data_IF_319976418298
#
_entry.id   IF_319976418298
#
_cell.length_a   1.000
_cell.length_b   1.000
_cell.length_c   1.000
_cell.angle_alpha   90.00
_cell.angle_beta   90.00
_cell.angle_gamma   90.00
#
_symmetry.space_group_name_H-M   'P 1'
#
loop_
_entity.id
_entity.type
_entity.pdbx_description
1 polymer ?
#
# COMPACT_ATOMS: atom_id res chain seq x y z
N UNK A 1 1.04 13.09 -19.77
CA UNK A 1 0.14 13.55 -18.83
C UNK A 1 1.03 13.92 -17.84
N UNK A 2 0.60 14.59 -16.76
CA UNK A 2 1.30 14.75 -15.68
C UNK A 2 0.47 14.79 -14.11
N UNK A 3 0.76 13.91 -12.85
CA UNK A 3 0.19 13.42 -11.78
C UNK A 3 1.06 14.77 -11.03
N UNK A 4 0.57 15.77 -10.32
CA UNK A 4 0.79 16.70 -9.17
C UNK A 4 0.17 16.80 -7.73
N UNK A 5 1.17 16.02 -6.66
CA UNK A 5 0.16 15.80 -6.00
C UNK A 5 0.63 14.74 -4.95
N UNK A 6 0.02 14.64 -4.04
CA UNK A 6 0.47 13.43 -2.92
C UNK A 6 0.30 11.48 -3.84
N UNK A 7 0.13 10.95 -3.12
CA UNK A 7 -0.82 9.42 -3.08
C UNK A 7 -1.86 9.38 -3.90
N UNK A 8 -2.50 9.92 -3.05
CA UNK A 8 -4.25 9.98 -3.41
C UNK A 8 -4.37 10.21 -4.66
N UNK A 9 -3.81 12.12 -5.19
CA UNK A 9 -3.81 12.91 -6.54
C UNK A 9 -3.06 11.23 -7.49
N UNK A 10 -2.50 10.55 -7.46
CA UNK A 10 -1.31 9.70 -8.05
C UNK A 10 -2.25 8.55 -8.72
N UNK A 11 -2.87 8.36 -7.69
CA UNK A 11 -4.15 7.32 -7.59
C UNK A 11 -5.55 7.75 -8.18
N UNK A 12 -6.29 8.83 -8.26
CA UNK A 12 -7.41 9.08 -9.07
C UNK A 12 -7.11 9.62 -9.95
N UNK A 13 -4.99 10.10 -11.14
CA UNK A 13 -4.95 9.97 -12.16
C UNK A 13 -4.79 8.78 -12.21
N UNK A 14 -4.10 7.94 -12.07
CA UNK A 14 -4.14 6.19 -12.08
C UNK A 14 -5.31 5.51 -12.57
N UNK A 15 -5.96 5.53 -11.57
CA UNK A 15 -6.88 4.40 -11.17
C UNK A 15 -7.85 4.19 -12.67
N UNK A 16 -8.74 5.56 -13.31
CA UNK A 16 -9.75 5.19 -14.21
C UNK A 16 -9.10 4.94 -15.57
N UNK A 17 -7.62 4.85 -15.89
CA UNK A 17 -7.19 4.81 -16.85
C UNK A 17 -7.58 3.23 -17.34
N UNK A 18 -7.64 3.15 -18.59
CA UNK A 18 -8.07 1.59 -19.66
C UNK A 18 -6.42 1.56 -19.63
N UNK A 19 -6.21 -0.03 -20.13
CA UNK A 19 -4.98 -0.40 -20.08
C UNK A 19 -4.04 0.25 -21.31
N UNK A 20 -3.37 1.30 -21.06
CA UNK A 20 -2.74 2.22 -21.99
C UNK A 20 -1.27 1.97 -21.83
N UNK A 21 -0.50 1.91 -22.51
CA UNK A 21 0.67 2.32 -22.40
C UNK A 21 0.89 3.99 -23.14
N UNK A 22 0.55 4.60 -21.73
CA UNK A 22 0.89 6.06 -21.58
C UNK A 22 1.74 6.40 -20.36
N UNK A 23 2.96 7.18 -20.64
CA UNK A 23 3.99 7.65 -19.47
C UNK A 23 2.45 8.51 -19.07
N UNK A 24 3.07 8.70 -17.11
CA UNK A 24 2.82 9.65 -16.21
C UNK A 24 3.58 10.37 -15.71
N UNK A 25 4.46 11.51 -16.10
CA UNK A 25 5.07 12.05 -15.16
C UNK A 25 3.89 12.40 -13.93
N UNK A 26 5.31 11.94 -12.96
CA UNK A 26 4.54 12.02 -11.39
C UNK A 26 5.32 13.28 -10.92
N UNK A 27 5.08 14.62 -9.74
CA UNK A 27 5.19 15.47 -9.22
C UNK A 27 5.41 15.38 -7.67
N UNK A 28 6.14 14.58 -6.85
CA UNK A 28 5.47 14.17 -5.84
C UNK A 28 5.80 16.18 -4.37
N UNK A 29 4.22 16.24 -4.44
CA UNK A 29 4.05 17.41 -3.32
C UNK A 29 3.32 16.88 -2.21
N UNK A 30 3.28 15.48 -2.10
CA UNK A 30 2.27 14.77 -0.87
C UNK A 30 3.72 14.73 0.16
N UNK A 31 2.94 13.88 1.17
CA UNK A 31 3.86 13.76 2.37
C UNK A 31 4.77 12.65 2.17
N UNK A 32 4.03 11.12 1.70
CA UNK A 32 4.66 9.80 2.04
C UNK A 32 5.10 9.62 0.46
N UNK A 33 4.34 10.32 -0.97
CA UNK A 33 4.72 10.26 -2.09
C UNK A 33 5.32 8.40 -2.20
N UNK A 34 4.51 7.64 -1.71
CA UNK A 34 5.19 6.03 -1.59
C UNK A 34 5.10 5.72 -3.21
N UNK A 35 4.24 6.08 -4.34
CA UNK A 35 3.92 5.82 -5.52
C UNK A 35 5.00 6.18 -6.17
N UNK A 36 5.47 7.47 -5.89
CA UNK A 36 6.49 7.90 -6.57
C UNK A 36 7.96 7.37 -6.06
N UNK A 37 8.50 7.29 -4.53
CA UNK A 37 9.16 6.29 -4.24
C UNK A 37 9.53 4.78 -4.75
N UNK A 38 8.16 4.10 -4.71
CA UNK A 38 8.42 2.84 -5.49
C UNK A 38 9.03 2.74 -7.07
N UNK A 39 8.43 4.14 -7.72
CA UNK A 39 8.80 4.48 -9.23
C UNK A 39 10.23 4.56 -9.13
N UNK A 40 10.89 5.15 -8.39
CA UNK A 40 12.00 5.64 -8.44
C UNK A 40 12.55 7.55 -8.70
N UNK A 41 10.94 7.95 -8.59
CA UNK A 41 10.90 9.46 -8.58
C UNK A 41 11.24 9.51 -7.38
N UNK A 42 12.57 10.30 -7.33
CA UNK A 42 12.92 11.20 -5.96
C UNK A 42 13.80 12.29 -6.25
N UNK A 43 14.04 12.98 -5.59
CA UNK A 43 14.85 14.71 -5.11
C UNK A 43 14.18 15.87 -4.89
N UNK A 44 14.68 16.56 -5.19
CA UNK A 44 13.83 18.00 -4.96
C UNK A 44 12.74 17.76 -6.11
N UNK A 45 11.70 18.30 -5.66
CA UNK A 45 10.52 17.98 -6.51
C UNK A 45 10.45 19.62 -8.07
N UNK A 46 11.49 20.52 -7.77
CA UNK A 46 11.90 21.71 -8.43
C UNK A 46 12.56 20.92 -9.89
N UNK A 47 13.42 19.96 -9.87
CA UNK A 47 14.60 19.47 -10.66
C UNK A 47 13.71 18.28 -10.83
N UNK A 48 12.61 17.75 -11.14
CA UNK A 48 12.30 16.60 -11.18
C UNK A 48 12.12 16.68 -12.55
N UNK A 49 11.15 18.03 -13.14
CA UNK A 49 10.86 17.81 -14.77
C UNK A 49 11.89 17.70 -15.72
N UNK A 50 13.23 18.26 -15.36
CA UNK A 50 14.39 18.36 -15.94
C UNK A 50 14.80 16.60 -16.36
N UNK A 51 14.30 15.76 -15.54
CA UNK A 51 14.81 14.23 -15.65
C UNK A 51 13.60 13.45 -16.46
N UNK A 52 12.44 13.90 -16.50
CA UNK A 52 11.55 13.20 -17.69
C UNK A 52 12.02 12.50 -18.63
N UNK A 53 11.70 11.56 -18.99
CA UNK A 53 11.96 11.17 -20.52
C UNK A 53 10.58 10.10 -20.73
N UNK A 54 10.40 10.49 -22.24
CA UNK A 54 9.30 9.89 -22.70
C UNK A 54 9.91 8.12 -23.21
N UNK A 55 11.71 7.94 -23.12
CA UNK A 55 12.53 6.49 -23.20
C UNK A 55 12.72 6.10 -21.98
N UNK A 56 12.66 6.50 -20.70
CA UNK A 56 12.71 5.68 -19.66
C UNK A 56 11.65 6.04 -18.86
N UNK A 57 10.89 5.11 -18.29
CA UNK A 57 10.06 4.82 -17.16
C UNK A 57 9.76 3.72 -16.68
N UNK A 58 9.17 3.19 -15.83
CA UNK A 58 8.45 2.19 -14.81
C UNK A 58 7.70 2.13 -15.25
N UNK A 59 7.15 0.72 -15.43
CA UNK A 59 5.89 -0.06 -15.32
C UNK A 59 5.14 0.03 -13.74
N UNK A 60 3.80 0.38 -13.85
CA UNK A 60 3.02 0.97 -12.56
C UNK A 60 1.81 0.03 -12.89
N UNK A 61 1.85 -1.66 -12.55
CA UNK A 61 0.19 -2.37 -12.51
C UNK A 61 -0.97 -1.52 -11.62
N UNK A 62 -1.69 -1.77 -12.24
CA UNK A 62 -3.21 -1.15 -11.78
C UNK A 62 -3.93 -2.42 -11.12
N UNK A 63 -4.17 -2.73 -9.81
CA UNK A 63 -4.80 -3.43 -9.25
C UNK A 63 -6.17 -3.47 -8.54
N UNK A 64 -7.16 -4.41 -8.59
CA UNK A 64 -8.47 -4.04 -8.33
C UNK A 64 -9.02 -5.22 -7.00
N UNK A 65 -9.71 -4.56 -6.64
CA UNK A 65 -10.24 -6.03 -5.00
C UNK A 65 -12.22 -5.82 -5.35
N UNK A 66 -12.38 -6.75 -5.24
CA UNK A 66 -13.47 -7.07 -4.98
C UNK A 66 -14.15 -7.95 -3.41
N UNK A 67 -15.19 -7.51 -3.46
CA UNK A 67 -15.73 -7.98 -2.12
C UNK A 67 -17.02 -7.39 -1.83
N UNK A 68 -17.62 -7.15 -0.32
CA UNK A 68 -19.32 -6.92 -0.42
C UNK A 68 -19.03 -5.43 -0.65
N UNK A 69 -18.39 -4.49 -0.51
CA UNK A 69 -18.43 -2.91 -1.37
C UNK A 69 -18.41 -3.04 -2.92
N UNK A 70 -18.18 -4.09 -3.68
CA UNK A 70 -18.29 -3.94 -5.35
C UNK A 70 -16.23 -3.82 -5.64
N UNK A 71 -16.26 -3.77 -6.79
CA UNK A 71 -14.77 -3.98 -7.10
C UNK A 71 -14.18 -2.50 -7.08
N UNK A 72 -12.71 -2.71 -6.82
CA UNK A 72 -12.69 -0.99 -6.54
C UNK A 72 -11.55 -0.87 -7.30
N UNK A 73 -10.84 -0.28 -8.31
CA UNK A 73 -9.37 -0.40 -8.48
C UNK A 73 -8.32 0.12 -6.87
N UNK A 74 -7.50 0.26 -6.69
CA UNK A 74 -6.12 0.50 -6.32
C UNK A 74 -4.63 0.49 -6.59
N UNK A 75 -3.71 1.29 -6.27
CA UNK A 75 -2.45 1.80 -6.98
C UNK A 75 -1.30 0.87 -5.90
N UNK A 76 -1.48 1.76 -4.12
CA UNK A 76 -0.78 1.11 -3.74
C UNK A 76 -0.87 -0.36 -2.75
N UNK A 77 -1.45 -0.61 -2.07
CA UNK A 77 -2.04 -1.63 -1.35
C UNK A 77 -3.59 -1.73 -0.86
N UNK A 78 -3.99 -2.84 -0.15
CA UNK A 78 -4.94 -2.84 0.05
C UNK A 78 -4.49 -3.96 1.88
N UNK A 79 -5.31 -3.80 2.70
CA UNK A 79 -4.90 -4.06 4.26
C UNK A 79 -5.35 -4.10 5.47
N UNK A 80 -5.28 -4.87 6.16
CA UNK A 80 -5.72 -4.52 7.59
C UNK A 80 -5.08 -4.24 9.02
N UNK A 81 -5.60 -4.20 9.72
CA UNK A 81 -4.57 -4.37 10.86
C UNK A 81 -4.04 -2.48 11.26
N UNK A 82 -2.98 -2.47 12.24
CA UNK A 82 -2.31 -1.74 12.52
C UNK A 82 -2.26 -0.01 11.70
N UNK A 83 -1.42 -0.68 10.35
CA UNK A 83 -1.75 1.00 9.38
C UNK A 83 -3.05 1.38 9.21
N UNK A 84 -4.25 0.30 9.27
CA UNK A 84 -5.35 1.25 9.27
C UNK A 84 -5.71 1.71 10.84
N UNK A 85 -5.10 1.52 11.88
CA UNK A 85 -5.71 1.77 12.76
C UNK A 85 -4.69 2.98 13.49
N UNK A 86 -3.07 3.65 12.49
CA UNK A 86 -2.93 4.51 13.03
C UNK A 86 -3.53 5.57 12.21
N UNK A 87 -3.79 5.54 11.20
CA UNK A 87 -4.75 6.53 10.51
C UNK A 87 -5.20 7.81 11.12
N UNK A 88 -6.16 7.49 12.51
CA UNK A 88 -7.23 7.59 13.10
C UNK A 88 -6.27 8.35 14.54
N UNK A 89 -5.06 7.96 14.46
CA UNK A 89 -4.04 8.55 15.76
C UNK A 89 -3.47 10.45 14.83
N UNK A 90 -3.59 10.08 13.62
CA UNK A 90 -2.70 11.11 13.03
C UNK A 90 -3.36 12.57 13.38
N UNK A 91 -3.18 13.36 14.40
CA UNK A 91 -4.29 14.32 14.62
C UNK A 91 -3.59 15.86 14.68
N UNK A 92 -2.75 16.41 13.80
CA UNK A 92 -1.72 17.20 13.99
C UNK A 92 -1.79 18.19 12.21
N UNK A 93 -1.74 19.49 12.63
CA UNK A 93 -1.64 20.52 10.89
C UNK A 93 -0.03 19.97 10.78
N UNK A 94 0.89 19.32 10.28
CA UNK A 94 1.75 19.15 10.20
C UNK A 94 2.76 20.62 9.75
N UNK A 95 3.53 21.18 10.02
CA UNK A 95 4.49 22.23 9.55
C UNK A 95 5.02 21.76 8.17
N UNK A 96 5.18 20.61 7.82
CA UNK A 96 6.18 20.03 6.72
C UNK A 96 5.74 18.42 6.71
N UNK A 97 6.52 18.09 5.39
CA UNK A 97 6.02 16.93 4.84
C UNK A 97 7.03 15.87 5.76
N UNK A 98 8.57 16.04 5.92
CA UNK A 98 8.95 15.67 7.52
C UNK A 98 9.02 15.13 8.73
N UNK A 99 7.93 15.96 9.04
CA UNK A 99 6.95 16.16 9.96
C UNK A 99 5.86 15.48 10.21
N UNK A 100 4.75 15.24 9.25
CA UNK A 100 4.09 14.72 8.94
C UNK A 100 4.56 13.07 8.82
N UNK A 101 5.43 12.98 8.48
CA UNK A 101 5.93 11.70 8.02
C UNK A 101 6.77 10.59 9.55
N UNK A 102 7.52 11.95 9.91
CA UNK A 102 7.84 11.60 11.44
C UNK A 102 6.83 11.16 12.32
N UNK A 103 5.46 12.18 12.56
CA UNK A 103 4.20 11.78 13.22
C UNK A 103 3.72 10.88 12.75
N UNK A 104 2.92 10.22 11.90
CA UNK A 104 2.80 9.38 11.15
C UNK A 104 3.56 7.84 11.53
N UNK A 105 5.08 7.51 11.25
CA UNK A 105 5.88 6.70 12.16
C UNK A 105 5.38 6.59 13.37
N UNK A 106 5.49 7.47 14.03
CA UNK A 106 5.40 7.46 15.77
C UNK A 106 3.89 7.10 15.80
N UNK A 107 2.90 7.63 15.54
CA UNK A 107 1.59 6.91 15.15
C UNK A 107 1.42 5.43 15.14
N UNK A 108 2.26 4.52 14.02
CA UNK A 108 2.31 3.50 13.37
C UNK A 108 3.25 2.70 14.74
N UNK A 109 4.40 3.11 15.39
CA UNK A 109 5.05 2.44 16.49
C UNK A 109 3.62 2.23 17.74
N UNK A 110 2.76 3.46 18.02
CA UNK A 110 1.99 3.03 18.84
C UNK A 110 1.27 2.54 18.55
N UNK A 111 0.49 2.31 17.50
CA UNK A 111 -0.71 1.33 16.88
C UNK A 111 -0.11 -0.05 17.37
N UNK A 112 1.30 -0.33 16.65
CA UNK A 112 1.59 -1.59 16.24
C UNK A 112 1.99 -2.02 17.96
N UNK A 113 2.29 -1.11 19.16
CA UNK A 113 2.44 -1.76 20.27
C UNK A 113 1.54 -2.21 20.93
N UNK A 114 0.19 -1.36 21.28
CA UNK A 114 -0.70 -1.80 21.29
C UNK A 114 -1.94 -2.36 20.63
N UNK A 115 -1.44 -2.80 19.46
CA UNK A 115 -2.35 -3.93 18.84
C UNK A 115 -2.68 -4.86 18.84
N UNK A 116 -3.74 -5.32 19.47
CA UNK A 116 -4.70 -6.61 19.52
C UNK A 116 -4.48 -7.88 18.20
N UNK A 117 -4.21 -8.83 18.61
CA UNK A 117 -4.34 -9.56 17.63
C UNK A 117 -5.76 -10.00 16.65
N UNK A 118 -5.96 -10.16 15.29
CA UNK A 118 -6.82 -10.53 14.96
C UNK A 118 -6.95 -11.71 13.76
N UNK A 119 -8.06 -12.62 13.65
CA UNK A 119 -7.80 -13.67 12.67
C UNK A 119 -7.70 -13.38 11.99
N UNK A 120 -6.99 -13.49 10.55
CA UNK A 120 -6.97 -13.66 8.88
C UNK A 120 -7.07 -14.82 8.69
N UNK A 121 -7.17 -14.82 7.25
CA UNK A 121 -7.40 -16.13 6.28
C UNK A 121 -6.99 -15.26 4.66
N UNK A 122 -5.54 -15.61 4.27
CA UNK A 122 -5.13 -15.41 2.79
C UNK A 122 -4.77 -17.08 2.13
N UNK A 123 -5.25 -16.86 1.08
CA UNK A 123 -5.31 -17.83 0.00
C UNK A 123 -5.04 -17.18 -1.31
N UNK A 124 -3.75 -17.69 -1.84
CA UNK A 124 -3.44 -17.53 -3.18
C UNK A 124 -3.22 -18.85 -3.80
N UNK A 125 -2.58 -18.59 -5.12
CA UNK A 125 -2.98 -19.93 -6.10
C UNK A 125 -1.66 -21.30 -5.70
N UNK A 126 -0.50 -20.64 -4.91
CA UNK A 126 0.70 -21.62 -4.50
C UNK A 126 0.49 -21.81 -3.03
N UNK A 127 -0.03 -20.77 -1.98
CA UNK A 127 0.44 -21.29 -1.15
C UNK A 127 -1.45 -20.22 0.01
N UNK A 128 -1.38 -20.85 0.97
CA UNK A 128 -2.40 -20.42 2.15
C UNK A 128 -1.77 -20.31 3.48
N UNK A 129 -2.35 -19.33 4.03
CA UNK A 129 -1.75 -18.97 5.32
C UNK A 129 -3.26 -18.37 6.27
N UNK A 130 -3.36 -18.65 7.67
CA UNK A 130 -4.42 -18.58 8.32
C UNK A 130 -4.10 -18.27 9.77
N UNK A 131 -4.48 -17.78 10.77
CA UNK A 131 -4.25 -17.04 11.72
C UNK A 131 -3.99 -15.70 12.32
N UNK A 132 -4.24 -15.90 13.87
CA UNK A 132 -3.94 -14.00 14.49
C UNK A 132 -2.79 -13.33 13.49
N UNK A 133 -3.13 -12.38 13.25
CA UNK A 133 -2.09 -11.25 13.20
C UNK A 133 -2.20 -10.12 13.42
N UNK A 134 -1.21 -9.12 13.23
CA UNK A 134 -1.14 -7.81 13.66
C UNK A 134 -1.57 -6.79 12.26
N UNK A 135 -0.86 -7.20 11.00
CA UNK A 135 -0.80 -6.87 10.05
C UNK A 135 -1.52 -7.90 8.84
N UNK A 136 -2.28 -7.28 7.89
CA UNK A 136 -1.84 -7.89 6.62
C UNK A 136 -2.13 -6.97 5.85
N UNK A 137 -1.29 -7.16 4.83
CA UNK A 137 -1.15 -6.20 3.64
C UNK A 137 -0.79 -6.63 2.44
N UNK A 138 -2.10 -6.26 0.95
CA UNK A 138 -1.53 -7.05 -0.17
C UNK A 138 -0.49 -5.88 -0.93
N UNK A 139 0.43 -5.71 -1.57
CA UNK A 139 1.03 -4.66 -1.43
C UNK A 139 1.62 -4.72 -3.06
N UNK A 140 0.69 -3.52 -3.88
CA UNK A 140 1.24 -3.08 -5.08
C UNK A 140 2.51 -2.85 -5.27
N UNK A 141 3.13 -1.78 -4.18
CA UNK A 141 4.38 -1.63 -4.33
C UNK A 141 5.16 -1.90 -3.07
N UNK A 142 6.21 -1.30 -2.99
CA UNK A 142 6.93 -1.74 -1.39
C UNK A 142 6.93 -0.94 -0.21
N UNK A 143 5.95 0.38 -0.46
CA UNK A 143 5.89 1.19 0.31
C UNK A 143 4.24 1.48 0.75
N UNK A 144 3.92 1.96 2.39
CA UNK A 144 2.66 1.61 2.77
C UNK A 144 2.64 3.00 3.72
N UNK A 145 1.78 3.65 4.05
CA UNK A 145 2.00 4.42 5.18
C UNK A 145 2.43 6.35 5.24
N UNK A 146 3.35 6.00 6.04
CA UNK A 146 4.19 7.30 6.22
C UNK A 146 5.82 6.15 5.50
N UNK A 147 5.68 5.71 4.59
CA UNK A 147 6.86 5.91 3.69
C UNK A 147 7.39 4.70 4.46
N UNK A 148 6.68 3.38 4.71
CA UNK A 148 7.29 2.21 5.41
C UNK A 148 7.31 1.31 3.90
N UNK A 149 8.81 0.89 4.20
CA UNK A 149 9.39 -0.17 3.23
C UNK A 149 8.89 -1.49 3.42
N UNK A 150 7.78 -1.70 3.46
CA UNK A 150 7.17 -3.42 4.42
C UNK A 150 7.80 -4.09 2.95
N UNK A 151 7.50 -3.87 1.79
CA UNK A 151 7.91 -5.26 1.18
C UNK A 151 9.23 -4.70 0.19
N UNK A 152 10.39 -4.09 0.57
CA UNK A 152 11.23 -3.74 -0.10
C UNK A 152 11.64 -4.35 -1.17
N UNK A 153 11.08 -5.40 -1.93
CA UNK A 153 11.77 -6.14 -3.29
C UNK A 153 10.44 -6.03 -3.62
N UNK A 154 9.35 -5.36 -3.53
CA UNK A 154 7.85 -5.40 -4.48
C UNK A 154 8.55 -4.68 -5.72
N UNK A 155 7.88 -5.03 -6.97
CA UNK A 155 8.30 -4.52 -8.21
C UNK A 155 6.98 -3.85 -8.50
N UNK A 156 6.76 -3.06 -8.81
CA UNK A 156 5.53 -1.96 -9.27
C UNK A 156 4.95 -2.68 -10.35
N UNK A 157 5.39 -3.30 -11.40
CA UNK A 157 5.02 -3.60 -12.55
C UNK A 157 5.50 -5.16 -13.26
N UNK A 158 5.53 -6.01 -12.13
CA UNK A 158 5.92 -7.46 -12.48
C UNK A 158 4.31 -8.47 -12.50
N UNK A 159 3.10 -7.95 -12.65
CA UNK A 159 2.33 -8.92 -12.41
C UNK A 159 2.21 -9.62 -11.06
N UNK A 160 2.64 -9.20 -10.25
CA UNK A 160 2.84 -10.08 -8.15
C UNK A 160 2.30 -8.96 -7.30
N UNK A 161 1.69 -9.01 -6.40
CA UNK A 161 1.59 -8.76 -5.46
C UNK A 161 2.56 -9.36 -4.53
N UNK A 162 3.16 -8.32 -3.60
CA UNK A 162 4.08 -8.53 -2.45
C UNK A 162 3.03 -8.93 -0.87
N UNK A 163 2.66 -9.97 -0.43
CA UNK A 163 1.70 -9.99 0.41
C UNK A 163 2.46 -9.92 2.05
N UNK A 164 2.61 -9.02 2.68
CA UNK A 164 2.98 -8.96 4.23
C UNK A 164 1.76 -9.33 5.11
N UNK A 165 2.18 -10.39 6.25
CA UNK A 165 1.73 -10.79 6.95
C UNK A 165 2.64 -10.90 8.65
N UNK A 166 2.16 -9.64 9.48
CA UNK A 166 2.88 -9.65 10.92
C UNK A 166 2.00 -10.31 11.85
N UNK A 167 2.84 -11.79 12.27
CA UNK A 167 2.03 -12.20 13.08
C UNK A 167 2.52 -11.84 14.83
N UNK A 168 1.99 -11.94 15.81
CA UNK A 168 2.40 -11.52 17.29
C UNK A 168 3.44 -11.51 17.53
N UNK A 169 3.95 -12.87 17.24
CA UNK A 169 5.65 -12.98 17.64
C UNK A 169 6.47 -11.92 17.16
N UNK A 170 6.59 -11.15 15.90
CA UNK A 170 6.96 -10.85 15.11
C UNK A 170 7.05 -9.19 15.56
N UNK A 171 5.89 -8.82 16.51
CA UNK A 171 6.18 -7.25 16.48
C UNK A 171 7.14 -6.73 17.14
N UNK A 172 7.77 -7.74 18.38
CA UNK A 172 9.14 -6.63 18.59
C UNK A 172 10.29 -6.99 17.87
N UNK A 173 10.50 -7.40 16.42
CA UNK A 173 11.33 -7.30 15.48
C UNK A 173 10.98 -6.36 14.73
N UNK A 174 9.61 -5.79 14.22
CA UNK A 174 8.97 -4.91 13.56
C UNK A 174 9.33 -3.54 14.05
N UNK A 175 8.71 -3.62 15.45
CA UNK A 175 8.96 -2.26 16.32
C UNK A 175 10.31 -1.57 16.47
N UNK A 176 11.19 -2.65 16.26
CA UNK A 176 12.65 -2.31 16.50
C UNK A 176 13.34 -1.59 14.98
N UNK A 177 12.44 -2.54 14.08
CA UNK A 177 12.99 -1.57 12.57
C UNK A 177 12.36 -0.70 12.35
N UNK A 178 11.29 -0.11 13.22
CA UNK A 178 10.55 0.82 12.79
C UNK A 178 11.01 2.31 13.41
N UNK A 179 11.91 1.86 14.13
CA UNK A 179 12.36 2.99 14.78
C UNK A 179 13.67 4.03 14.01
N UNK A 180 13.87 2.79 12.70
CA UNK A 180 15.13 3.33 11.50
C UNK A 180 14.79 2.81 10.81
N UNK A 181 13.29 2.71 9.68
CA UNK A 181 13.08 2.36 8.87
C UNK A 181 14.12 2.25 7.59
N UNK A 182 14.70 3.68 7.52
CA UNK A 182 15.51 3.89 6.64
C UNK A 182 16.81 3.41 6.46
N UNK A 183 17.36 2.75 7.59
CA UNK A 183 18.88 2.10 7.90
C UNK A 183 18.71 0.39 6.97
N UNK A 184 17.73 -0.08 7.01
CA UNK A 184 17.82 -1.44 6.35
C UNK A 184 16.31 -2.06 6.31
N UNK A 185 16.23 -3.51 5.43
CA UNK A 185 14.88 -4.35 5.13
C UNK A 185 13.64 -4.45 5.99
N UNK A 186 12.89 -4.15 5.71
CA UNK A 186 12.03 -4.55 6.84
C UNK A 186 12.12 -6.10 7.09
N UNK A 187 11.71 -6.64 8.32
CA UNK A 187 12.09 -7.90 8.81
C UNK A 187 11.36 -9.06 8.64
N UNK A 188 10.31 -8.60 8.27
CA UNK A 188 8.97 -9.25 7.90
C UNK A 188 8.66 -9.84 6.72
N UNK A 189 8.95 -11.22 6.04
CA UNK A 189 9.01 -11.57 4.56
C UNK A 189 7.96 -11.47 3.74
N UNK A 190 7.94 -11.29 2.94
CA UNK A 190 6.67 -11.20 2.19
C UNK A 190 6.70 -12.50 0.91
N UNK A 191 5.46 -12.79 0.60
CA UNK A 191 5.03 -13.80 -0.51
C UNK A 191 4.15 -12.94 -1.38
N UNK A 192 4.82 -13.78 -2.75
CA UNK A 192 4.42 -13.45 -3.64
C UNK A 192 3.00 -13.85 -4.07
N UNK A 193 2.33 -13.15 -5.11
CA UNK A 193 1.02 -14.06 -5.58
C UNK A 193 0.59 -13.08 -6.63
N UNK A 194 -0.03 -13.59 -7.97
CA UNK A 194 -0.81 -12.64 -9.07
C UNK A 194 -2.14 -12.51 -8.26
N UNK A 195 -3.12 -13.10 -7.97
CA UNK A 195 -4.29 -13.12 -7.01
C UNK A 195 -4.26 -13.60 -5.61
N UNK A 196 -5.14 -12.70 -4.89
CA UNK A 196 -4.86 -12.83 -3.28
C UNK A 196 -6.39 -13.12 -3.27
N UNK A 197 -6.97 -14.10 -2.22
CA UNK A 197 -8.40 -13.44 -1.45
C UNK A 197 -8.28 -13.57 0.12
N UNK A 198 -8.34 -12.84 0.61
CA UNK A 198 -7.95 -12.10 2.03
C UNK A 198 -9.11 -12.32 2.70
N UNK A 199 -9.28 -13.09 4.07
CA UNK A 199 -10.57 -12.69 4.62
C UNK A 199 -10.17 -12.00 6.18
N UNK A 200 -10.96 -11.38 6.56
CA UNK A 200 -10.80 -10.18 8.04
C UNK A 200 -11.34 -10.33 8.65
N UNK A 201 -11.52 -10.96 9.71
CA UNK A 201 -13.10 -10.89 10.90
C UNK A 201 -13.04 -9.88 11.43
N UNK A 202 -13.80 -9.01 11.49
CA UNK A 202 -14.40 -7.62 12.32
C UNK A 202 -13.70 -6.26 12.36
N UNK A 203 -12.62 -6.30 11.14
CA UNK A 203 -11.64 -4.93 10.85
C UNK A 203 -12.23 -4.47 9.92
N UNK A 204 -11.98 -2.98 10.04
CA UNK A 204 -11.43 -2.29 8.62
C UNK A 204 -10.68 -2.51 7.42
N UNK A 205 -10.89 -2.20 6.32
CA UNK A 205 -9.76 -2.73 5.09
C UNK A 205 -9.34 -0.68 4.98
N UNK A 206 -8.10 -1.15 4.99
CA UNK A 206 -8.02 0.33 4.09
C UNK A 206 -6.91 -0.13 2.76
N UNK A 207 -7.40 1.03 1.60
CA UNK A 207 -6.35 1.19 0.18
C UNK A 207 -6.16 2.49 0.23
N UNK A 208 -5.30 2.60 -0.83
CA UNK A 208 -5.38 3.84 -1.65
C UNK A 208 -5.86 4.04 -3.14
N UNK A 209 -7.07 4.44 -3.45
CA UNK A 209 -7.85 4.13 -4.41
C UNK A 209 -8.97 5.55 -4.86
N UNK A 210 -9.33 5.31 -5.99
CA UNK A 210 -10.94 6.36 -5.99
C UNK A 210 -12.25 6.03 -4.88
N UNK A 211 -12.90 7.03 -4.33
CA UNK A 211 -14.05 7.12 -4.21
C UNK A 211 -15.14 6.03 -4.76
N UNK A 212 -16.00 6.16 -3.93
CA UNK A 212 -17.14 4.83 -4.22
C UNK A 212 -17.79 5.20 -5.83
N UNK A 213 -17.82 5.89 -6.55
CA UNK A 213 -18.82 6.36 -7.72
C UNK A 213 -18.33 5.61 -9.03
N UNK A 214 -17.96 4.57 -9.28
CA UNK A 214 -17.77 3.89 -10.92
C UNK A 214 -17.55 2.67 -10.82
N UNK A 215 -17.91 1.81 -11.72
CA UNK A 215 -17.89 0.68 -12.06
C UNK A 215 -17.05 0.48 -13.27
N UNK A 216 -16.22 -0.50 -13.49
CA UNK A 216 -15.20 -1.06 -14.43
C UNK A 216 -15.28 -2.08 -15.33
N UNK A 217 -14.50 -2.66 -16.24
CA UNK A 217 -15.05 -4.24 -16.93
C UNK A 217 -13.24 -4.25 -17.17
N UNK A 218 -12.83 -5.57 -17.52
CA UNK A 218 -11.37 -6.67 -17.54
C UNK A 218 -11.59 -6.50 -19.26
N UNK A 219 -9.97 -7.17 -19.74
CA UNK A 219 -8.89 -7.79 -18.81
C UNK A 219 -7.48 -7.03 -19.40
N UNK A 220 -6.63 -7.12 -18.00
CA UNK A 220 -5.27 -7.66 -17.71
C UNK A 220 -4.81 -7.04 -16.42
N UNK A 221 -5.09 -8.09 -15.12
CA UNK A 221 -5.12 -7.51 -13.93
C UNK A 221 -4.77 -8.24 -12.46
N UNK A 222 -4.10 -8.01 -11.59
CA UNK A 222 -4.02 -8.33 -10.93
C UNK A 222 -5.56 -8.56 -9.59
N UNK A 223 -5.87 -9.20 -8.90
CA UNK A 223 -7.31 -8.58 -8.28
C UNK A 223 -7.01 -9.45 -6.60
N UNK A 224 -7.41 -8.69 -5.56
CA UNK A 224 -8.13 -9.72 -4.40
C UNK A 224 -9.28 -9.59 -4.53
N UNK A 225 -9.71 -10.66 -3.90
CA UNK A 225 -11.33 -11.03 -3.72
C UNK A 225 -11.53 -10.92 -1.67
N UNK A 226 -12.41 -10.11 -1.52
CA UNK A 226 -12.92 -10.89 -0.03
C UNK A 226 -14.23 -11.09 0.34
N UNK A 227 -14.71 -12.00 1.28
CA UNK A 227 -15.73 -12.26 2.32
C UNK A 227 -15.67 -11.80 3.50
N UNK A 228 -16.81 -11.24 3.96
CA UNK A 228 -17.27 -10.89 5.35
C UNK A 228 -18.06 -11.87 5.75
N UNK A 229 -17.43 -12.80 6.61
CA UNK A 229 -18.49 -13.91 7.33
C UNK A 229 -18.45 -13.29 8.52
N UNK A 230 -20.36 -12.92 8.72
CA UNK A 230 -21.01 -12.46 10.04
C UNK A 230 -21.00 -13.46 10.55
N UNK A 231 -20.41 -14.07 11.72
CA UNK A 231 -20.38 -14.69 12.71
C UNK A 231 -21.69 -14.64 13.61
N UNK A 232 -23.59 -15.46 13.35
CA UNK A 232 -24.20 -15.32 14.12
C UNK A 232 -23.99 -16.50 15.59
#
# INVERSE_FOLDING_TARGET
MIAAGGDGTVADVVSPLDNVDRPIAILPLGGSNNIAHALGVGGPWRDLPLRWSLEAWTRLDRCEADGPWGCRPFVEALGSGVLTDAVDEADDEPASASEKQANGRAAFRAALSNAEPFHCAVAADEWSWEGESLIVEVMNIGYAGSRLALAHGALPGDGLFDVVIVTPDQRGDLLRWAERPDYGPCPIPTRQAATVRMTVQARPLRWIGLPINRRFSTPRKKSVSDRLSAGF
#
